data_IF_770331875085
#
_entry.id   IF_770331875085
#
_cell.length_a   1.000
_cell.length_b   1.000
_cell.length_c   1.000
_cell.angle_alpha   90.00
_cell.angle_beta   90.00
_cell.angle_gamma   90.00
#
_symmetry.space_group_name_H-M   'P 1'
#
loop_
_entity.id
_entity.type
_entity.pdbx_description
1 polymer ?
#
# COMPACT_ATOMS: atom_id res chain seq x y z
N UNK A 1 -30.20 -14.96 -17.03
CA UNK A 1 -28.89 -13.87 -18.05
C UNK A 1 -29.12 -12.22 -17.40
N UNK A 2 -29.69 -11.38 -16.65
CA UNK A 2 -29.52 -10.16 -16.08
C UNK A 2 -29.63 -10.60 -14.73
N UNK A 3 -30.34 -11.49 -13.62
CA UNK A 3 -30.08 -11.77 -12.97
C UNK A 3 -28.85 -12.38 -12.00
N UNK A 4 -28.25 -13.65 -13.18
CA UNK A 4 -26.81 -14.07 -12.73
C UNK A 4 -25.85 -12.64 -13.14
N UNK A 5 -25.74 -12.04 -13.74
CA UNK A 5 -24.76 -11.22 -14.20
C UNK A 5 -25.47 -9.93 -12.66
N UNK A 6 -25.64 -9.80 -12.36
CA UNK A 6 -25.84 -8.53 -10.78
C UNK A 6 -26.00 -9.96 -10.23
N UNK A 7 -25.68 -11.27 -9.76
CA UNK A 7 -25.03 -12.10 -8.99
C UNK A 7 -23.72 -12.23 -9.03
N UNK A 8 -23.09 -12.18 -10.66
CA UNK A 8 -21.78 -12.10 -10.81
C UNK A 8 -21.12 -11.02 -9.88
N UNK A 9 -21.71 -9.62 -10.38
CA UNK A 9 -21.60 -7.94 -9.85
C UNK A 9 -21.51 -7.89 -8.50
N UNK A 10 -22.68 -8.21 -7.60
CA UNK A 10 -22.67 -8.50 -6.21
C UNK A 10 -22.10 -9.54 -5.34
N UNK A 11 -21.98 -10.47 -5.99
CA UNK A 11 -20.82 -11.76 -5.73
C UNK A 11 -19.31 -11.04 -5.29
N UNK A 12 -18.75 -10.35 -6.37
CA UNK A 12 -17.43 -9.22 -6.58
C UNK A 12 -17.81 -8.24 -5.07
N UNK A 13 -18.75 -8.26 -4.91
CA UNK A 13 -18.90 -6.85 -3.78
C UNK A 13 -18.38 -7.68 -2.96
N UNK A 14 -17.07 -7.21 -2.17
CA UNK A 14 -15.99 -7.47 -1.20
C UNK A 14 -15.51 -9.04 -1.14
N UNK A 15 -15.15 -9.29 -2.62
CA UNK A 15 -14.04 -10.68 -2.67
C UNK A 15 -12.75 -10.77 -1.75
N UNK A 16 -12.29 -10.53 -0.66
CA UNK A 16 -10.88 -10.99 -0.44
C UNK A 16 -9.81 -11.72 -1.51
N UNK A 17 -9.76 -11.10 -2.63
CA UNK A 17 -9.13 -11.21 -3.57
C UNK A 17 -7.89 -10.67 -3.76
N UNK A 18 -7.42 -9.84 -2.32
CA UNK A 18 -6.44 -9.38 -1.96
C UNK A 18 -5.48 -9.88 -1.18
N UNK A 19 -5.75 -11.30 -0.64
CA UNK A 19 -4.81 -11.93 0.50
C UNK A 19 -3.82 -12.25 -0.21
N UNK A 20 -2.83 -12.36 0.19
CA UNK A 20 -2.00 -13.52 -0.19
C UNK A 20 -1.62 -14.47 0.86
N UNK A 21 -1.31 -15.34 0.17
CA UNK A 21 -0.77 -16.89 1.54
C UNK A 21 0.62 -16.28 1.73
N UNK A 22 0.91 -16.76 2.79
CA UNK A 22 1.81 -16.69 3.78
C UNK A 22 3.44 -17.13 2.63
N UNK A 23 3.36 -18.10 2.35
CA UNK A 23 4.84 -18.82 1.34
C UNK A 23 4.86 -18.11 0.30
N UNK A 24 3.54 -17.42 -0.68
CA UNK A 24 3.88 -16.38 -1.52
C UNK A 24 4.30 -15.10 -1.46
N UNK A 25 3.78 -14.84 -0.22
CA UNK A 25 3.99 -13.33 0.50
C UNK A 25 5.86 -13.44 1.37
N UNK A 26 6.30 -14.17 1.64
CA UNK A 26 7.88 -14.83 1.97
C UNK A 26 8.13 -14.55 0.39
N UNK A 27 7.67 -15.66 -0.33
CA UNK A 27 8.30 -14.95 -1.46
C UNK A 27 8.85 -14.00 -2.37
N UNK A 28 7.49 -13.14 -2.31
CA UNK A 28 7.69 -11.81 -3.11
C UNK A 28 8.69 -10.83 -1.95
N UNK A 29 8.54 -11.15 -0.48
CA UNK A 29 9.01 -10.21 0.51
C UNK A 29 10.92 -10.99 0.11
N UNK A 30 11.15 -11.87 0.22
CA UNK A 30 12.69 -12.29 -0.50
C UNK A 30 13.32 -11.90 -1.27
N UNK A 31 12.45 -11.63 -2.76
CA UNK A 31 12.49 -11.15 -3.91
C UNK A 31 13.12 -9.29 -3.73
N UNK A 32 11.93 -9.36 -2.91
CA UNK A 32 12.59 -8.01 -2.46
C UNK A 32 13.93 -7.46 -2.07
N UNK A 33 13.66 -8.05 -1.32
CA UNK A 33 14.90 -8.20 -0.08
C UNK A 33 16.41 -8.27 -1.04
N UNK A 34 15.99 -9.44 -2.03
CA UNK A 34 17.36 -10.11 -2.88
C UNK A 34 17.49 -8.72 -4.18
N UNK A 35 17.02 -7.78 -4.28
CA UNK A 35 17.52 -6.38 -4.88
C UNK A 35 18.86 -6.03 -4.41
N UNK A 36 19.03 -5.70 -2.77
CA UNK A 36 20.38 -6.08 -2.19
C UNK A 36 20.45 -4.06 -2.78
N UNK A 37 19.68 -3.24 -2.39
CA UNK A 37 20.00 -1.88 -2.59
C UNK A 37 20.11 -1.44 -1.24
N UNK A 38 21.29 -0.66 -0.92
CA UNK A 38 21.44 0.17 0.50
C UNK A 38 20.53 0.85 0.69
N UNK A 39 19.60 1.01 1.86
CA UNK A 39 18.56 2.51 2.21
C UNK A 39 17.06 1.66 1.89
N UNK A 40 16.92 0.71 1.60
CA UNK A 40 15.55 -0.04 1.29
C UNK A 40 15.00 -0.35 2.41
N UNK A 41 13.69 0.13 3.22
CA UNK A 41 12.84 -0.20 3.96
C UNK A 41 12.56 -1.36 3.92
N UNK A 42 12.16 -2.21 4.89
CA UNK A 42 11.59 -3.61 4.51
C UNK A 42 10.17 -3.98 4.81
N UNK A 43 9.78 -2.42 5.71
CA UNK A 43 8.25 -2.64 6.37
C UNK A 43 8.45 -1.46 6.84
N UNK A 44 6.95 -0.38 6.61
CA UNK A 44 6.04 0.62 7.97
C UNK A 44 5.64 0.15 8.76
N UNK A 45 5.55 0.72 9.87
CA UNK A 45 4.58 0.21 11.13
C UNK A 45 3.67 1.49 11.46
N UNK A 46 2.57 2.05 11.20
CA UNK A 46 1.66 2.49 11.18
C UNK A 46 0.67 2.64 12.22
N UNK A 47 0.49 3.46 13.14
CA UNK A 47 -0.85 3.02 14.29
C UNK A 47 -2.36 3.20 13.49
N UNK A 48 -3.15 2.02 14.13
CA UNK A 48 -4.18 2.00 13.41
C UNK A 48 -5.07 2.85 13.73
N UNK A 49 -5.22 3.59 14.91
CA UNK A 49 -6.22 5.11 14.71
C UNK A 49 -5.57 6.04 14.58
N UNK A 50 -4.54 6.36 14.68
CA UNK A 50 -4.08 7.44 13.69
C UNK A 50 -4.56 7.42 11.88
N UNK A 51 -4.06 6.37 11.53
CA UNK A 51 -4.66 5.91 10.38
C UNK A 51 -6.07 6.06 9.98
N UNK A 52 -6.55 5.43 10.68
CA UNK A 52 -8.19 5.42 10.63
C UNK A 52 -8.75 7.18 10.92
N UNK A 53 -7.90 7.66 11.59
CA UNK A 53 -8.65 9.22 12.12
C UNK A 53 -8.70 10.00 10.70
N UNK A 54 -6.93 9.83 10.48
CA UNK A 54 -6.66 10.30 8.81
C UNK A 54 -7.28 10.21 7.59
N UNK A 55 -7.39 8.78 7.49
CA UNK A 55 -8.48 8.63 6.36
C UNK A 55 -9.89 9.11 6.70
N UNK A 56 -10.44 8.88 7.86
CA UNK A 56 -12.29 9.76 8.00
C UNK A 56 -11.71 10.78 7.98
N UNK A 57 -10.56 12.10 8.46
CA UNK A 57 -11.26 13.20 8.18
C UNK A 57 -10.83 13.82 7.19
N UNK A 58 -10.55 12.85 6.32
CA UNK A 58 -10.60 13.47 4.40
C UNK A 58 -12.14 13.60 3.57
N UNK A 59 -12.45 14.76 2.53
CA UNK A 59 -13.75 14.16 1.91
C UNK A 59 -12.88 14.13 0.20
N UNK A 60 -12.18 13.49 0.61
CA UNK A 60 -11.66 13.11 -1.12
C UNK A 60 -11.96 11.65 -1.43
N UNK A 61 -12.07 11.31 -2.84
CA UNK A 61 -12.25 10.42 -2.63
C UNK A 61 -11.33 8.97 -3.05
N UNK A 62 -10.07 9.49 -2.94
CA UNK A 62 -8.64 8.58 -3.09
C UNK A 62 -7.79 8.91 -2.27
N UNK A 63 -6.91 7.57 -2.10
CA UNK A 63 -5.90 7.67 -0.96
C UNK A 63 -4.54 6.91 -2.30
N UNK A 64 -2.96 8.00 -2.29
CA UNK A 64 -2.34 7.36 -2.86
C UNK A 64 -0.94 7.46 -2.32
N UNK A 65 -0.49 6.48 -2.17
CA UNK A 65 0.78 5.95 -1.33
C UNK A 65 1.89 6.35 -2.43
N UNK A 66 2.98 7.00 -2.07
CA UNK A 66 4.39 7.27 -2.72
C UNK A 66 5.37 6.91 -2.04
N UNK A 67 6.39 6.06 -2.61
CA UNK A 67 7.61 6.20 -2.01
C UNK A 67 8.25 7.60 -2.13
N UNK A 68 8.69 8.47 -1.09
CA UNK A 68 9.94 9.26 -1.00
C UNK A 68 11.09 8.68 -0.67
N UNK A 69 12.40 9.62 -0.77
CA UNK A 69 13.58 9.51 -0.34
C UNK A 69 13.61 9.99 0.98
N UNK A 70 14.28 9.80 2.14
CA UNK A 70 14.37 10.59 3.48
C UNK A 70 15.77 9.91 4.27
N UNK A 71 16.46 11.02 4.45
CA UNK A 71 17.68 10.81 4.99
C UNK A 71 18.71 9.14 4.22
N UNK A 72 18.39 9.18 3.22
CA UNK A 72 18.76 7.86 2.72
C UNK A 72 18.35 6.85 2.55
N UNK A 73 17.22 6.71 3.21
CA UNK A 73 15.73 5.96 3.67
C UNK A 73 14.90 5.88 2.60
N UNK A 74 14.34 4.72 2.26
CA UNK A 74 12.71 4.90 1.52
C UNK A 74 11.76 5.03 2.72
N UNK A 75 10.83 5.95 2.40
CA UNK A 75 10.22 6.12 3.25
C UNK A 75 8.30 6.30 2.63
N UNK A 76 7.71 6.28 3.15
CA UNK A 76 6.18 6.11 2.65
C UNK A 76 5.26 8.13 2.76
N UNK A 77 5.10 8.26 1.68
CA UNK A 77 4.08 9.50 1.99
C UNK A 77 2.64 8.98 1.38
N UNK A 78 1.72 10.18 1.93
CA UNK A 78 0.34 9.75 1.62
C UNK A 78 -0.30 10.88 1.28
N UNK A 79 -1.33 10.86 0.20
CA UNK A 79 -1.70 12.06 -0.65
C UNK A 79 -3.06 11.46 -0.12
N UNK A 80 -3.87 12.57 -0.54
CA UNK A 80 -5.37 12.37 -0.55
C UNK A 80 -6.12 13.45 -1.78
N UNK A 81 -6.85 12.54 -2.51
CA UNK A 81 -7.49 13.34 -3.91
C UNK A 81 -8.43 13.03 -4.56
N UNK A 82 -9.10 13.93 -5.25
CA UNK A 82 -10.19 13.79 -6.10
C UNK A 82 -9.88 12.80 -7.59
N UNK A 83 -8.47 12.95 -7.61
CA UNK A 83 -7.78 12.21 -9.18
C UNK A 83 -7.50 11.45 -9.10
N UNK A 84 -8.09 10.19 -9.95
CA UNK A 84 -7.56 8.94 -9.99
C UNK A 84 -6.16 8.38 -10.81
N UNK A 85 -6.05 9.43 -11.11
CA UNK A 85 -4.27 10.15 -11.91
C UNK A 85 -3.21 9.83 -11.05
N UNK A 86 -2.09 9.32 -11.84
CA UNK A 86 -0.62 9.50 -11.05
C UNK A 86 -0.23 11.02 -10.99
N UNK A 87 -1.02 11.97 -11.20
CA UNK A 87 -0.56 13.24 -11.10
C UNK A 87 -0.71 14.02 -9.85
N UNK A 88 0.61 14.38 -9.38
CA UNK A 88 0.19 14.92 -8.15
C UNK A 88 0.00 16.64 -8.31
N UNK A 89 -1.59 16.68 -8.01
CA UNK A 89 -1.99 18.29 -8.05
C UNK A 89 -1.80 18.90 -6.99
N UNK A 90 -1.09 20.23 -7.12
CA UNK A 90 0.01 21.03 -6.22
C UNK A 90 -0.93 22.66 -7.13
N UNK A 91 -2.28 23.13 -6.43
CA UNK A 91 -2.69 24.44 -7.38
C UNK A 91 -2.72 25.05 -5.75
N UNK A 92 -1.38 25.69 -5.68
CA UNK A 92 -1.43 27.04 -4.62
C UNK A 92 -2.86 27.87 -4.16
N UNK A 93 -4.14 27.91 -5.06
CA UNK A 93 -5.19 28.87 -5.65
C UNK A 93 -6.22 28.16 -5.36
N UNK A 94 -6.64 27.27 -5.35
CA UNK A 94 -7.61 26.22 -5.35
C UNK A 94 -7.52 25.08 -3.96
N UNK A 95 -8.63 24.91 -3.62
CA UNK A 95 -8.85 23.92 -2.42
C UNK A 95 -8.96 22.06 -3.21
N UNK A 96 -8.30 21.87 -4.55
CA UNK A 96 -8.24 21.08 -4.96
C UNK A 96 -6.75 19.94 -5.01
N UNK A 97 -5.70 20.80 -4.04
CA UNK A 97 -3.98 20.57 -4.03
C UNK A 97 -4.30 19.09 -3.42
N UNK A 98 -3.73 18.11 -3.56
CA UNK A 98 -3.02 16.85 -3.22
C UNK A 98 -2.87 17.33 -1.71
N UNK A 99 -3.14 16.61 -0.73
CA UNK A 99 -2.64 16.94 0.97
C UNK A 99 -1.35 15.45 0.91
N UNK A 100 -0.30 15.98 1.43
CA UNK A 100 0.77 15.11 1.68
C UNK A 100 0.97 14.81 3.22
N UNK A 101 0.51 13.66 3.60
CA UNK A 101 1.35 13.11 4.91
C UNK A 101 2.47 12.44 4.65
N UNK A 102 3.87 12.67 5.77
CA UNK A 102 4.73 11.29 5.17
C UNK A 102 4.82 10.57 6.99
N UNK A 103 5.12 9.38 6.82
CA UNK A 103 5.32 8.81 7.82
C UNK A 103 6.78 9.26 8.81
N UNK A 104 6.96 9.41 9.57
CA UNK A 104 7.77 9.92 10.44
C UNK A 104 7.41 9.18 11.82
N UNK A 105 8.28 7.84 11.89
CA UNK A 105 8.18 6.67 12.85
C UNK A 105 7.18 5.62 12.21
N UNK A 106 6.24 6.27 13.50
CA UNK A 106 4.36 5.63 13.59
C UNK A 106 3.44 6.64 13.06
N UNK A 107 3.70 7.91 13.06
CA UNK A 107 3.13 8.95 12.99
C UNK A 107 3.16 9.89 11.45
N UNK A 108 1.75 10.07 11.13
CA UNK A 108 1.55 11.08 9.91
C UNK A 108 1.69 13.08 10.36
N UNK A 109 2.22 12.84 9.31
CA UNK A 109 2.95 14.17 9.31
C UNK A 109 2.54 15.13 8.34
N UNK A 110 1.84 16.13 8.05
CA UNK A 110 2.03 16.84 6.76
C UNK A 110 2.92 17.93 6.27
N UNK A 111 2.86 17.79 4.67
CA UNK A 111 4.30 18.60 4.34
C UNK A 111 3.73 18.97 3.19
N UNK A 112 4.70 19.80 2.60
CA UNK A 112 4.74 20.05 1.16
C UNK A 112 5.04 19.61 0.30
N UNK A 113 3.93 18.97 -0.33
CA UNK A 113 4.33 18.54 -2.19
C UNK A 113 4.80 18.26 -2.72
N UNK A 114 4.81 19.55 -3.23
CA UNK A 114 5.97 20.52 -3.94
C UNK A 114 7.23 19.25 -4.37
N UNK A 115 7.80 19.13 -2.87
CA UNK A 115 9.18 18.71 -3.05
C UNK A 115 9.39 17.17 -3.16
N UNK A 116 8.01 16.49 -3.68
CA UNK A 116 8.47 14.78 -3.47
C UNK A 116 8.74 14.52 -5.21
N UNK A 117 7.96 15.30 -6.30
CA UNK A 117 8.44 14.46 -7.65
C UNK A 117 9.54 14.21 -8.16
N UNK A 118 10.65 15.27 -7.13
CA UNK A 118 11.85 15.43 -7.30
C UNK A 118 12.58 14.11 -6.86
N UNK A 119 12.11 13.58 -6.13
CA UNK A 119 12.92 12.37 -5.69
C UNK A 119 12.69 10.92 -6.21
N UNK A 120 11.67 10.71 -6.91
CA UNK A 120 12.08 9.36 -7.67
C UNK A 120 12.52 8.90 -9.05
N UNK A 121 12.77 10.60 -9.47
CA UNK A 121 13.99 10.59 -10.81
C UNK A 121 14.83 10.62 -10.08
N UNK A 122 15.44 10.45 -9.15
CA UNK A 122 17.03 10.20 -8.45
C UNK A 122 16.93 9.54 -7.35
N UNK A 123 18.25 9.25 -6.46
CA UNK A 123 18.16 8.45 -5.33
C UNK A 123 18.23 6.91 -5.69
N UNK A 124 17.06 6.39 -4.53
CA UNK A 124 16.50 4.90 -4.16
C UNK A 124 15.14 4.50 -5.16
N UNK A 125 14.64 5.93 -5.30
CA UNK A 125 13.31 5.51 -6.38
C UNK A 125 14.19 5.29 -7.48
N UNK A 126 15.05 6.19 -7.80
CA UNK A 126 15.16 5.81 -9.33
C UNK A 126 16.64 4.29 -9.33
N UNK A 127 16.98 4.06 -8.31
CA UNK A 127 17.90 2.71 -8.25
C UNK A 127 16.72 1.17 -8.43
N UNK A 128 15.78 1.91 -7.66
CA UNK A 128 14.80 0.72 -7.23
C UNK A 128 14.15 0.52 -9.37
N UNK A 129 13.87 1.33 -9.39
CA UNK A 129 13.33 1.77 -10.92
C UNK A 129 14.47 0.47 -12.03
N UNK A 130 15.58 1.08 -11.72
CA UNK A 130 16.81 0.59 -12.45
C UNK A 130 17.24 -1.49 -12.88
N UNK A 131 16.54 -1.62 -11.40
CA UNK A 131 16.63 -3.07 -10.53
C UNK A 131 15.11 -3.86 -10.95
N UNK A 132 13.83 -3.22 -11.04
CA UNK A 132 12.85 -3.96 -11.51
C UNK A 132 12.25 -3.59 -12.69
N UNK A 133 13.00 -2.28 -13.27
CA UNK A 133 12.40 -2.32 -14.56
C UNK A 133 11.07 -1.63 -14.87
N UNK A 134 10.52 -1.57 -13.61
CA UNK A 134 9.01 -0.72 -13.57
C UNK A 134 9.12 0.26 -12.97
N UNK A 135 8.49 1.43 -13.39
CA UNK A 135 8.26 2.40 -12.68
C UNK A 135 6.54 2.19 -11.49
N UNK A 136 7.18 2.32 -10.63
CA UNK A 136 6.31 1.81 -9.53
C UNK A 136 6.07 2.87 -8.24
N UNK A 137 5.70 3.86 -8.84
CA UNK A 137 5.87 5.20 -8.49
C UNK A 137 4.28 5.35 -7.30
N UNK A 138 3.51 5.01 -7.68
CA UNK A 138 2.29 5.09 -6.86
C UNK A 138 1.58 3.76 -6.21
N UNK A 139 1.17 3.25 -5.01
CA UNK A 139 0.07 2.47 -4.88
C UNK A 139 -1.11 3.36 -4.26
N UNK A 140 -2.31 3.11 -5.10
CA UNK A 140 -3.73 3.54 -5.19
C UNK A 140 -4.65 2.92 -4.75
N UNK A 141 -5.56 3.70 -4.09
CA UNK A 141 -7.07 2.80 -3.28
C UNK A 141 -7.91 3.98 -3.50
N UNK A 142 -9.09 3.71 -3.50
CA UNK A 142 -10.34 4.69 -3.48
C UNK A 142 -10.25 4.34 -1.66
N UNK A 143 -11.30 5.41 -1.11
CA UNK A 143 -11.31 5.63 0.38
C UNK A 143 -12.16 4.71 1.06
N UNK A 144 -13.39 3.97 -0.07
CA UNK A 144 -14.20 3.08 0.15
C UNK A 144 -13.58 1.95 0.46
N UNK A 145 -12.49 1.48 -0.39
CA UNK A 145 -11.68 0.34 -0.62
C UNK A 145 -11.15 0.20 0.80
N UNK A 146 -10.65 1.40 1.02
CA UNK A 146 -9.65 1.97 2.83
C UNK A 146 -10.70 1.44 3.73
N UNK A 147 -11.65 1.97 3.49
CA UNK A 147 -12.87 2.38 5.22
C UNK A 147 -13.55 0.80 5.09
N UNK A 148 -14.16 -0.01 4.20
CA UNK A 148 -14.11 -1.73 3.87
C UNK A 148 -13.03 -2.29 4.50
N UNK A 149 -11.66 -2.00 4.20
CA UNK A 149 -10.64 -2.86 4.44
C UNK A 149 -10.64 -2.98 6.33
N UNK A 150 -10.64 -1.58 6.81
CA UNK A 150 -10.49 -0.76 8.10
C UNK A 150 -11.45 -1.47 9.16
N UNK A 151 -12.91 -1.57 8.52
CA UNK A 151 -14.42 -2.18 9.01
C UNK A 151 -14.60 -3.27 9.11
N UNK A 152 -13.61 -4.19 7.89
CA UNK A 152 -13.80 -6.03 8.42
C UNK A 152 -12.58 -6.25 9.40
N UNK A 153 -10.87 -5.42 9.13
CA UNK A 153 -9.98 -5.79 10.13
C UNK A 153 -10.51 -5.44 11.87
N UNK A 154 -11.17 -4.37 11.96
CA UNK A 154 -11.82 -4.41 13.40
C UNK A 154 -13.11 -5.69 13.99
N UNK A 155 -13.54 -6.04 12.62
CA UNK A 155 -14.36 -7.18 12.91
C UNK A 155 -13.71 -8.30 13.11
N UNK A 156 -13.32 -8.47 12.64
CA UNK A 156 -12.18 -10.08 12.52
C UNK A 156 -11.43 -9.99 13.90
N UNK A 157 -10.48 -8.37 14.13
CA UNK A 157 -9.40 -8.27 15.41
C UNK A 157 -9.78 -7.03 16.03
N UNK A 158 -10.58 -6.94 16.77
CA UNK A 158 -11.19 -6.26 17.75
C UNK A 158 -10.13 -5.40 18.86
N UNK A 159 -9.04 -6.24 18.81
CA UNK A 159 -7.91 -5.25 19.42
C UNK A 159 -6.60 -4.93 18.59
N UNK A 160 -6.63 -4.57 17.46
CA UNK A 160 -5.58 -3.94 16.41
C UNK A 160 -5.12 -2.53 17.13
N UNK A 161 -3.74 -2.82 17.45
CA UNK A 161 -2.82 -1.93 17.50
C UNK A 161 -2.14 -1.01 16.44
N UNK A 162 -2.17 -1.49 15.51
CA UNK A 162 -1.11 -1.35 14.76
C UNK A 162 -1.49 -1.67 13.08
N UNK A 163 -1.12 -1.16 11.72
CA UNK A 163 -1.21 -1.73 10.69
C UNK A 163 0.73 -1.87 9.93
N UNK A 164 1.02 -3.18 9.84
CA UNK A 164 2.43 -3.20 9.34
C UNK A 164 2.25 -3.35 7.80
N UNK A 165 2.74 -2.53 7.17
CA UNK A 165 3.01 -2.27 5.68
C UNK A 165 4.11 -2.93 5.52
N UNK A 166 4.51 -4.29 4.54
CA UNK A 166 5.51 -4.98 4.21
C UNK A 166 5.56 -4.98 3.07
N UNK A 167 7.29 -4.30 2.88
CA UNK A 167 7.27 -4.43 0.78
C UNK A 167 7.62 -5.84 0.40
N UNK A 168 7.31 -5.44 -0.44
CA UNK A 168 6.75 -6.96 -1.64
C UNK A 168 7.34 -6.78 -3.26
N UNK A 169 8.55 -7.67 -3.77
CA UNK A 169 8.21 -7.76 -4.98
C UNK A 169 7.04 -8.58 -5.88
N UNK A 170 6.22 -8.68 -6.49
CA UNK A 170 5.53 -9.17 -7.14
C UNK A 170 6.15 -9.98 -8.39
N UNK A 171 5.91 -11.50 -8.10
CA UNK A 171 6.24 -12.33 -9.25
C UNK A 171 5.42 -13.19 -9.87
N UNK A 172 5.52 -13.52 -10.96
CA UNK A 172 4.23 -14.22 -11.63
C UNK A 172 4.61 -15.77 -11.41
N UNK A 173 5.52 -16.06 -10.50
CA UNK A 173 5.27 -17.68 -10.26
C UNK A 173 5.35 -17.56 -8.18
N UNK A 174 5.34 -18.56 -7.97
CA UNK A 174 5.25 -18.86 -6.80
C UNK A 174 6.58 -19.89 -6.50
N UNK A 175 7.02 -20.25 -4.69
CA UNK A 175 8.25 -21.28 -4.61
C UNK A 175 8.08 -22.69 -5.21
N UNK A 176 6.81 -22.95 -5.61
CA UNK A 176 6.62 -24.22 -6.34
C UNK A 176 6.75 -23.90 -7.61
N UNK A 177 7.01 -23.05 -8.01
CA UNK A 177 8.00 -22.33 -9.65
C UNK A 177 6.27 -22.59 -10.71
N UNK A 178 4.82 -22.47 -9.95
CA UNK A 178 3.57 -22.39 -10.45
C UNK A 178 3.40 -21.00 -10.95
N UNK A 179 2.90 -20.64 -12.33
CA UNK A 179 2.41 -19.55 -12.42
C UNK A 179 1.28 -19.05 -12.12
N UNK A 180 0.93 -18.06 -10.94
CA UNK A 180 -0.03 -17.18 -10.78
C UNK A 180 -0.34 -16.22 -11.55
N UNK A 181 -1.73 -15.83 -12.61
CA UNK A 181 -2.27 -15.70 -13.30
C UNK A 181 -2.44 -14.13 -12.71
N UNK A 182 -3.13 -13.89 -11.62
CA UNK A 182 -3.22 -12.53 -11.14
C UNK A 182 -2.22 -11.90 -10.63
N UNK A 183 -0.50 -12.39 -10.95
CA UNK A 183 0.34 -11.61 -10.89
C UNK A 183 1.36 -11.60 -12.07
N UNK A 184 0.65 -12.16 -12.66
CA UNK A 184 1.43 -11.97 -14.32
C UNK A 184 1.83 -10.68 -14.59
N UNK A 185 0.72 -9.53 -14.64
CA UNK A 185 0.92 -8.27 -15.12
C UNK A 185 1.19 -7.33 -14.70
N UNK A 186 1.55 -8.01 -13.25
CA UNK A 186 2.48 -6.93 -11.90
C UNK A 186 3.79 -7.50 -11.65
N UNK A 187 4.35 -8.83 -12.72
CA UNK A 187 6.03 -9.42 -12.05
C UNK A 187 6.66 -7.97 -12.32
N UNK A 188 7.63 -8.40 -11.17
CA UNK A 188 8.75 -7.24 -11.01
C UNK A 188 8.36 -6.28 -10.54
N UNK A 189 7.12 -5.79 -10.22
CA UNK A 189 6.65 -4.45 -9.40
C UNK A 189 6.32 -4.22 -8.21
N UNK A 190 6.72 -3.35 -7.12
CA UNK A 190 6.85 -3.29 -6.14
C UNK A 190 5.26 -2.67 -5.38
N UNK A 191 4.88 -3.11 -4.36
CA UNK A 191 4.01 -3.30 -3.56
C UNK A 191 4.37 -2.81 -2.03
N UNK A 192 3.24 -3.43 -1.30
CA UNK A 192 3.04 -3.34 -0.18
C UNK A 192 1.80 -4.59 0.43
N UNK A 193 2.18 -5.64 1.06
CA UNK A 193 1.27 -6.32 1.79
C UNK A 193 0.61 -5.79 3.44
N UNK A 194 -0.17 -5.77 3.52
CA UNK A 194 -1.03 -5.13 5.16
C UNK A 194 -1.11 -6.28 5.95
N UNK A 195 -0.17 -6.30 7.15
CA UNK A 195 -0.95 -6.78 8.05
C UNK A 195 -1.75 -6.17 9.37
N UNK A 196 -2.80 -6.53 10.04
CA UNK A 196 -3.37 -6.20 11.06
C UNK A 196 -2.24 -6.72 12.35
N UNK A 197 -1.53 -5.69 12.97
CA UNK A 197 -1.19 -6.44 14.39
C UNK A 197 -2.53 -5.99 15.75
N UNK A 198 -2.58 -7.32 16.51
CA UNK A 198 -3.36 -7.26 17.01
C UNK A 198 -2.77 -8.48 18.67
N UNK A 199 -4.12 -7.77 19.75
CA UNK A 199 -3.69 -8.18 21.07
C UNK A 199 -4.14 -9.33 20.78
N UNK A 200 -4.20 -11.02 21.38
CA UNK A 200 -4.68 -12.18 21.45
C UNK A 200 -4.87 -12.11 22.88
N UNK A 201 -5.64 -12.73 23.78
CA UNK A 201 -5.99 -13.30 24.79
C UNK A 201 -4.78 -13.50 25.62
N UNK A 202 -4.23 -13.08 27.43
CA UNK A 202 -3.41 -13.17 27.92
C UNK A 202 -2.17 -12.05 27.39
N UNK A 203 -2.31 -11.51 26.84
CA UNK A 203 -1.16 -10.07 26.65
C UNK A 203 -0.07 -10.66 25.38
N UNK A 204 -0.71 -11.32 24.80
CA UNK A 204 0.23 -11.80 23.67
C UNK A 204 0.08 -11.15 22.22
N UNK A 205 0.66 -10.19 21.57
CA UNK A 205 0.60 -9.80 20.11
C UNK A 205 0.67 -10.79 19.40
N UNK A 206 -0.12 -10.77 17.90
CA UNK A 206 -0.66 -11.53 16.92
C UNK A 206 -0.74 -10.59 15.59
N UNK A 207 -0.34 -11.16 14.66
CA UNK A 207 -0.64 -10.82 12.95
C UNK A 207 -1.42 -11.39 12.07
N UNK A 208 -2.32 -10.55 11.67
CA UNK A 208 -3.17 -11.10 10.52
C UNK A 208 -2.78 -11.97 9.45
N UNK A 209 -2.92 -12.49 8.25
CA UNK A 209 -2.56 -13.09 7.16
C UNK A 209 -2.28 -11.18 6.31
N UNK A 210 -1.60 -11.19 5.27
CA UNK A 210 -1.17 -10.20 4.62
C UNK A 210 -2.16 -10.46 3.51
N UNK A 211 -2.59 -8.61 3.46
CA UNK A 211 -3.50 -8.48 2.36
C UNK A 211 -2.80 -7.35 1.38
N UNK A 212 -2.83 -7.35 0.08
CA UNK A 212 -2.46 -6.77 -0.75
C UNK A 212 -3.41 -5.17 -1.09
N UNK A 213 -3.30 -4.45 -0.34
CA UNK A 213 -4.37 -3.22 -0.61
C UNK A 213 -4.76 -2.67 -1.68
N UNK A 214 -3.67 -2.80 -3.26
CA UNK A 214 -3.88 -2.36 -3.63
C UNK A 214 -3.27 -2.26 -5.70
N UNK A 215 -3.70 -1.07 -6.31
CA UNK A 215 -3.37 -1.23 -7.77
C UNK A 215 -1.89 -0.57 -7.38
N UNK A 216 -0.87 -0.68 -8.25
CA UNK A 216 0.45 -0.39 -8.32
C UNK A 216 0.05 0.67 -10.01
N UNK A 217 0.33 1.65 -9.76
CA UNK A 217 0.48 2.41 -11.12
C UNK A 217 1.86 3.15 -11.58
N UNK A 218 2.06 3.29 -12.33
CA UNK A 218 3.55 3.97 -13.49
C UNK A 218 3.43 5.34 -12.74
#
# INVERSE_FOLDING_TARGET
>A
MELEKLQQEKIDGILFKKKIDEEVENHFTKRYKDLNIAGLTKSFLIDFQEFKNLILSKTKKNCKFYYTEKNSLLSLGLSFSDNEGCEIIYDTTNSDSDVLYTLQGDVFIEQDITGIVGDFDKGLGYKLYNHTRSKDTLIFYTLDEIEAYIEEMERLYPTITSLRFTMIQYSSTNPENEILADFTDRNNRIAFSVHALYNKSNNLYDESIGYDLGNLRP
#
